data_IF_920847101890
#
_entry.id   IF_920847101890
#
_cell.length_a   1.000
_cell.length_b   1.000
_cell.length_c   1.000
_cell.angle_alpha   90.00
_cell.angle_beta   90.00
_cell.angle_gamma   90.00
#
_symmetry.space_group_name_H-M   'P 1'
#
loop_
_entity.id
_entity.type
_entity.pdbx_description
1 polymer ?
#
# COMPACT_ATOMS: atom_id res chain seq x y z
N UNK A 1 -1.72 -10.73 -10.43
CA UNK A 1 -2.15 -11.65 -9.80
C UNK A 1 -2.57 -11.52 -8.51
N UNK A 2 -1.08 -11.48 -7.69
CA UNK A 2 -1.46 -11.70 -6.12
C UNK A 2 -2.54 -10.88 -5.90
N UNK A 3 -2.82 -9.71 -6.24
CA UNK A 3 -3.43 -8.71 -5.10
C UNK A 3 -5.18 -8.73 -5.69
N UNK A 4 -5.11 -9.25 -6.87
CA UNK A 4 -6.67 -10.13 -7.52
C UNK A 4 -6.79 -11.40 -6.97
N UNK A 5 -5.83 -12.34 -6.17
CA UNK A 5 -6.54 -13.53 -5.47
C UNK A 5 -6.56 -13.15 -3.91
N UNK A 6 -6.03 -12.07 -3.25
CA UNK A 6 -6.32 -11.32 -2.26
C UNK A 6 -7.35 -10.60 -2.09
N UNK A 7 -7.86 -9.66 -2.69
CA UNK A 7 -8.75 -9.21 -2.96
C UNK A 7 -10.23 -9.79 -2.90
N UNK A 8 -10.18 -11.12 -3.49
CA UNK A 8 -11.32 -12.36 -3.58
C UNK A 8 -11.46 -13.40 -2.42
N UNK A 9 -10.01 -13.46 -1.95
CA UNK A 9 -10.05 -14.08 -0.56
C UNK A 9 -10.28 -13.56 0.58
N UNK A 10 -10.06 -12.33 0.54
CA UNK A 10 -10.38 -11.61 1.96
C UNK A 10 -11.99 -11.16 2.46
N UNK A 11 -12.94 -11.21 1.50
CA UNK A 11 -14.09 -11.46 2.13
C UNK A 11 -14.37 -12.57 2.78
N UNK A 12 -14.22 -13.57 1.25
CA UNK A 12 -14.38 -15.05 1.59
C UNK A 12 -14.24 -15.53 3.17
N UNK A 13 -12.50 -15.43 3.55
CA UNK A 13 -11.88 -16.30 4.86
C UNK A 13 -12.60 -15.11 6.21
N UNK A 14 -12.77 -13.76 5.89
CA UNK A 14 -13.27 -12.87 6.54
C UNK A 14 -15.19 -13.74 7.11
N UNK A 15 -15.59 -13.98 6.01
CA UNK A 15 -17.09 -14.54 6.09
C UNK A 15 -16.99 -15.84 6.75
N UNK A 16 -16.19 -16.65 6.12
CA UNK A 16 -15.72 -17.97 7.27
C UNK A 16 -15.09 -17.90 8.61
N UNK A 17 -14.70 -16.90 8.98
CA UNK A 17 -14.38 -16.53 10.11
C UNK A 17 -15.31 -16.09 11.82
N UNK A 18 -16.61 -15.81 10.92
CA UNK A 18 -17.59 -15.02 11.35
C UNK A 18 -18.34 -16.13 11.76
N UNK A 19 -18.26 -17.25 10.77
CA UNK A 19 -19.16 -18.45 11.67
C UNK A 19 -18.78 -19.92 12.47
N UNK A 20 -17.67 -19.92 11.56
CA UNK A 20 -16.89 -21.04 12.42
C UNK A 20 -15.15 -20.98 12.49
N UNK A 21 -15.12 -22.16 14.09
CA UNK A 21 -13.43 -20.93 14.42
C UNK A 21 -12.75 -20.63 14.05
N UNK A 22 -12.02 -19.83 13.85
CA UNK A 22 -11.01 -18.77 13.54
C UNK A 22 -9.86 -19.53 12.94
N UNK A 23 -9.39 -20.52 13.53
CA UNK A 23 -8.32 -21.73 13.38
C UNK A 23 -8.45 -22.21 11.75
N UNK A 24 -9.41 -22.71 11.70
CA UNK A 24 -9.56 -23.22 10.11
C UNK A 24 -9.67 -22.57 8.96
N UNK A 25 -10.02 -21.28 8.75
CA UNK A 25 -9.51 -20.57 7.70
C UNK A 25 -8.39 -20.24 7.45
N UNK A 26 -7.23 -19.95 8.91
CA UNK A 26 -6.24 -19.63 9.10
C UNK A 26 -5.07 -20.78 8.67
N UNK A 27 -5.82 -22.40 9.29
CA UNK A 27 -5.04 -23.43 8.85
C UNK A 27 -4.90 -23.84 6.67
N UNK A 28 -6.23 -23.48 6.22
CA UNK A 28 -6.18 -23.84 4.98
C UNK A 28 -5.88 -22.89 4.31
N UNK A 29 -6.08 -21.43 4.75
CA UNK A 29 -4.34 -20.10 4.39
C UNK A 29 -3.56 -20.25 4.01
N UNK A 30 -2.70 -20.79 4.99
CA UNK A 30 -1.66 -21.14 5.22
C UNK A 30 -1.44 -22.50 4.56
N UNK A 31 -1.89 -23.69 4.39
CA UNK A 31 -1.77 -24.84 3.62
C UNK A 31 -1.69 -24.20 1.87
N UNK A 32 -2.95 -23.49 1.52
CA UNK A 32 -2.85 -22.71 -0.12
C UNK A 32 -1.89 -22.23 -0.03
N UNK A 33 -0.89 -21.03 0.92
CA UNK A 33 -0.05 -20.59 0.59
C UNK A 33 1.97 -21.19 0.54
N UNK A 34 1.64 -22.23 1.25
CA UNK A 34 2.75 -23.10 1.07
C UNK A 34 2.46 -24.25 -0.26
N UNK A 35 1.56 -24.79 -0.51
CA UNK A 35 1.60 -25.37 -1.87
C UNK A 35 1.76 -24.12 -3.17
N UNK A 36 1.02 -23.00 -2.66
CA UNK A 36 1.43 -22.19 -4.00
C UNK A 36 2.62 -21.60 -4.20
N UNK A 37 3.43 -21.53 -3.26
CA UNK A 37 4.90 -20.86 -2.89
C UNK A 37 6.09 -22.61 -3.78
N UNK A 38 5.54 -23.23 -3.17
CA UNK A 38 5.80 -24.86 -3.78
C UNK A 38 6.01 -24.72 -5.45
N UNK A 39 4.72 -24.19 -6.11
CA UNK A 39 4.05 -24.28 -7.57
C UNK A 39 4.93 -23.15 -8.12
N UNK A 40 5.25 -21.91 -7.48
CA UNK A 40 6.38 -20.47 -7.77
C UNK A 40 7.45 -21.52 -8.20
N UNK A 41 8.17 -21.72 -6.92
CA UNK A 41 9.49 -22.73 -6.89
C UNK A 41 9.81 -22.99 -7.93
N UNK A 42 8.47 -24.11 -8.85
CA UNK A 42 8.80 -25.11 -9.43
C UNK A 42 8.59 -24.55 -11.09
N UNK A 43 8.03 -23.53 -11.03
CA UNK A 43 7.93 -22.91 -12.63
C UNK A 43 8.09 -22.80 -13.64
N UNK A 44 9.58 -23.50 -13.46
CA UNK A 44 10.13 -23.76 -14.06
C UNK A 44 10.17 -25.48 -15.09
N UNK A 45 9.91 -26.31 -14.17
CA UNK A 45 9.48 -27.45 -14.62
C UNK A 45 8.61 -27.45 -15.94
N UNK A 46 7.61 -27.17 -15.69
CA UNK A 46 6.77 -27.47 -17.50
C UNK A 46 7.48 -26.66 -18.08
N UNK A 47 7.96 -27.37 -19.79
CA UNK A 47 8.17 -26.91 -20.60
C UNK A 47 7.63 -26.15 -21.68
N UNK A 48 6.36 -26.07 -21.23
CA UNK A 48 5.45 -24.92 -22.09
C UNK A 48 4.40 -24.48 -20.81
N UNK A 49 3.92 -23.42 -21.37
CA UNK A 49 2.99 -22.11 -20.81
C UNK A 49 3.38 -21.72 -19.62
N UNK A 50 4.75 -21.58 -19.23
CA UNK A 50 5.19 -21.19 -17.93
C UNK A 50 4.63 -20.12 -17.47
N UNK A 51 4.50 -18.60 -18.50
CA UNK A 51 3.74 -17.48 -17.95
C UNK A 51 1.99 -17.69 -17.49
N UNK A 52 1.61 -18.75 -17.58
CA UNK A 52 0.10 -18.91 -16.81
C UNK A 52 0.07 -19.70 -15.53
N UNK A 53 1.33 -21.02 -15.36
CA UNK A 53 1.54 -21.36 -14.23
C UNK A 53 2.22 -20.42 -13.12
N UNK A 54 3.14 -19.55 -13.64
CA UNK A 54 3.38 -18.11 -12.97
C UNK A 54 2.33 -17.18 -12.09
N UNK A 55 1.34 -16.74 -13.29
CA UNK A 55 0.11 -16.20 -12.68
C UNK A 55 -0.74 -16.83 -12.41
N UNK A 56 -0.70 -18.27 -12.19
CA UNK A 56 -1.93 -19.06 -11.15
C UNK A 56 -0.78 -19.11 -9.76
N UNK A 57 -0.19 -19.27 -9.78
CA UNK A 57 1.07 -19.58 -8.79
C UNK A 57 0.64 -18.20 -7.73
N UNK A 58 1.48 -16.94 -8.24
CA UNK A 58 1.10 -15.59 -7.67
C UNK A 58 -0.32 -15.15 -7.21
N UNK A 59 -1.39 -15.89 -8.09
CA UNK A 59 -2.64 -15.28 -7.09
C UNK A 59 -3.16 -16.40 -6.43
N UNK A 60 -2.54 -17.51 -6.32
CA UNK A 60 -2.60 -19.02 -5.23
C UNK A 60 -2.32 -18.64 -3.83
N UNK A 61 -0.66 -17.75 -3.90
CA UNK A 61 -0.16 -16.82 -3.21
C UNK A 61 -1.03 -15.83 -2.53
N UNK A 62 -1.57 -14.82 -3.69
CA UNK A 62 -2.17 -13.91 -2.76
C UNK A 62 -3.81 -14.67 -2.36
N UNK A 63 -4.21 -15.44 -2.81
CA UNK A 63 -5.38 -16.51 -2.26
C UNK A 63 -5.16 -16.21 -0.66
N UNK A 64 -3.89 -17.19 -1.06
CA UNK A 64 -3.68 -17.87 0.86
C UNK A 64 -3.08 -16.25 1.33
N UNK A 65 -2.61 -15.41 1.27
CA UNK A 65 -2.88 -13.96 1.99
C UNK A 65 -3.73 -13.44 2.30
N UNK A 66 -5.46 -13.70 2.15
CA UNK A 66 -6.78 -13.66 2.63
C UNK A 66 -6.56 -13.21 4.04
N UNK A 67 -5.92 -14.74 4.62
CA UNK A 67 -5.35 -14.26 5.98
C UNK A 67 -5.39 -13.56 7.10
N UNK A 68 -4.61 -12.16 6.23
CA UNK A 68 -4.66 -10.82 7.04
C UNK A 68 -5.64 -10.79 7.51
N UNK A 69 -7.02 -10.52 7.09
CA UNK A 69 -8.65 -10.21 7.22
C UNK A 69 -9.07 -10.97 8.50
N UNK A 70 -8.71 -12.40 8.42
CA UNK A 70 -8.85 -13.09 9.52
C UNK A 70 -7.94 -12.77 11.31
N UNK A 71 -6.57 -12.14 10.94
CA UNK A 71 -5.79 -11.93 11.63
C UNK A 71 -6.60 -10.68 12.78
N UNK A 72 -6.70 -9.88 11.41
CA UNK A 72 -7.39 -8.52 11.81
C UNK A 72 -8.34 -8.42 13.03
N UNK A 73 -9.36 -9.45 12.08
CA UNK A 73 -10.52 -9.51 12.96
C UNK A 73 -10.56 -10.18 14.31
N UNK A 74 -9.50 -11.08 14.21
CA UNK A 74 -9.00 -11.98 15.63
C UNK A 74 -8.75 -10.62 17.14
N UNK A 75 -7.58 -10.33 16.47
CA UNK A 75 -7.09 -8.83 17.38
C UNK A 75 -8.34 -7.92 17.79
N UNK A 76 -9.05 -7.25 16.56
CA UNK A 76 -9.71 -6.57 17.09
C UNK A 76 -10.94 -6.95 18.15
N UNK A 77 -11.49 -8.26 17.89
CA UNK A 77 -12.19 -9.15 18.73
C UNK A 77 -12.04 -9.87 20.39
N UNK A 78 -9.97 -9.78 20.11
CA UNK A 78 -9.53 -9.89 21.57
C UNK A 78 -8.91 -9.09 22.24
N UNK A 79 -9.05 -7.74 21.63
CA UNK A 79 -8.36 -6.51 22.40
C UNK A 79 -9.24 -5.48 22.45
N UNK A 80 -8.99 -4.82 23.82
CA UNK A 80 -10.18 -3.97 24.33
C UNK A 80 -10.07 -2.83 23.61
N UNK A 81 -10.98 -1.78 23.67
CA UNK A 81 -11.13 -0.40 22.69
C UNK A 81 -9.82 -0.03 23.22
N UNK A 82 -9.19 0.19 24.28
CA UNK A 82 -7.82 1.14 24.88
C UNK A 82 -6.58 0.47 24.17
N UNK A 83 -6.59 -0.81 24.37
CA UNK A 83 -5.09 -1.25 23.62
C UNK A 83 -5.66 -1.53 22.46
N UNK A 84 -6.75 -1.42 21.86
CA UNK A 84 -6.93 -2.02 19.83
C UNK A 84 -5.64 -1.36 19.12
N UNK A 85 -5.34 0.15 19.13
CA UNK A 85 -4.61 1.13 18.91
C UNK A 85 -3.12 0.55 18.89
N UNK A 86 -2.54 0.04 20.05
CA UNK A 86 -1.15 -0.50 20.33
C UNK A 86 -1.38 -1.77 19.95
N UNK A 87 -2.26 -2.80 20.24
CA UNK A 87 -2.02 -4.11 19.20
C UNK A 87 -1.82 -3.84 17.65
N UNK A 88 -2.59 -3.33 16.80
CA UNK A 88 -2.89 -3.18 15.74
C UNK A 88 -1.75 -2.51 14.81
N UNK A 89 -0.91 -1.76 15.89
CA UNK A 89 0.55 -1.12 15.91
C UNK A 89 1.62 -2.17 15.54
N UNK A 90 1.42 -2.79 16.74
CA UNK A 90 1.96 -4.36 17.05
C UNK A 90 2.27 -4.66 15.47
N UNK A 91 1.05 -5.17 15.23
CA UNK A 91 0.72 -5.77 14.03
C UNK A 91 1.43 -5.00 12.81
N UNK A 92 1.30 -3.80 12.49
CA UNK A 92 1.91 -3.57 11.09
C UNK A 92 3.19 -3.52 11.52
N UNK A 93 3.94 -3.30 12.62
CA UNK A 93 5.46 -3.01 12.72
C UNK A 93 6.08 -4.65 12.40
N UNK A 94 4.77 -5.70 12.99
CA UNK A 94 5.79 -6.83 12.58
C UNK A 94 5.64 -7.28 10.66
N UNK A 95 4.59 -6.62 10.57
CA UNK A 95 4.55 -6.47 8.92
C UNK A 95 5.50 -5.93 7.93
N UNK A 96 5.52 -5.13 8.39
CA UNK A 96 6.77 -4.11 7.99
C UNK A 96 8.17 -4.49 8.38
N UNK A 97 8.56 -5.13 9.45
CA UNK A 97 10.24 -5.70 9.74
C UNK A 97 10.19 -7.09 8.58
N UNK A 98 8.43 -7.59 8.32
CA UNK A 98 8.65 -8.92 7.98
C UNK A 98 9.32 -8.74 6.41
N UNK A 99 8.78 -7.60 5.66
CA UNK A 99 8.98 -6.90 4.17
C UNK A 99 10.21 -6.40 4.23
N UNK A 100 11.05 -6.00 5.33
CA UNK A 100 12.24 -5.45 5.62
C UNK A 100 13.09 -6.75 5.35
N UNK A 101 12.75 -8.10 5.92
CA UNK A 101 13.79 -8.95 6.71
C UNK A 101 13.38 -10.49 5.88
N UNK A 102 12.78 -10.22 5.14
CA UNK A 102 12.02 -10.90 3.77
C UNK A 102 12.92 -11.24 2.60
N UNK A 103 14.08 -10.69 2.24
CA UNK A 103 15.17 -11.08 1.95
C UNK A 103 16.15 -11.86 2.33
N UNK A 104 16.57 -11.34 3.80
CA UNK A 104 17.16 -11.81 4.95
C UNK A 104 16.81 -13.00 5.66
N UNK A 105 17.28 -14.54 5.47
CA UNK A 105 17.04 -15.40 6.21
C UNK A 105 17.27 -15.07 7.64
N UNK A 106 16.93 -14.66 8.34
CA UNK A 106 17.63 -15.16 10.41
C UNK A 106 16.41 -15.98 10.32
N UNK A 107 16.06 -17.16 10.39
CA UNK A 107 15.19 -18.33 10.93
C UNK A 107 16.59 -18.32 12.77
N UNK A 108 15.50 -18.30 13.35
CA UNK A 108 16.15 -18.19 14.68
C UNK A 108 15.67 -19.29 15.29
N UNK A 109 15.69 -20.52 15.69
CA UNK A 109 15.70 -21.69 16.01
C UNK A 109 15.30 -21.24 17.62
N UNK A 110 14.39 -20.53 18.29
CA UNK A 110 14.04 -20.27 19.18
C UNK A 110 12.44 -21.02 18.87
N UNK A 111 12.61 -22.51 19.88
CA UNK A 111 11.79 -23.11 19.31
C UNK A 111 9.89 -23.05 20.32
N UNK A 112 9.98 -21.46 20.91
CA UNK A 112 9.47 -21.33 21.76
C UNK A 112 7.79 -21.65 21.08
N UNK A 113 6.87 -22.32 21.14
CA UNK A 113 5.41 -22.36 21.23
C UNK A 113 4.72 -21.77 21.78
N UNK A 114 4.33 -20.82 21.09
CA UNK A 114 3.51 -19.47 21.78
C UNK A 114 2.35 -20.14 21.99
N UNK A 115 2.13 -19.73 23.34
CA UNK A 115 1.37 -20.74 24.75
C UNK A 115 0.14 -20.70 23.68
N UNK A 116 -0.91 -21.87 23.94
CA UNK A 116 -2.28 -21.25 22.71
C UNK A 116 -2.99 -20.34 24.39
N UNK A 117 -3.55 -19.38 23.58
CA UNK A 117 -4.15 -18.27 24.61
C UNK A 117 -5.70 -19.17 24.16
N UNK A 118 -5.28 -20.05 25.75
CA UNK A 118 -6.68 -20.22 25.64
C UNK A 118 -7.49 -19.13 27.09
N UNK A 119 -8.31 -18.49 26.17
CA UNK A 119 -9.42 -17.42 26.61
C UNK A 119 -10.63 -18.85 26.67
N UNK A 120 -10.65 -19.10 27.91
CA UNK A 120 -12.12 -19.73 27.84
C UNK A 120 -13.08 -17.58 28.28
N UNK A 121 -13.52 -17.48 27.43
CA UNK A 121 -14.17 -16.45 27.66
C UNK A 121 -15.09 -17.12 28.51
N UNK A 122 -15.15 -16.05 30.01
CA UNK A 122 -16.23 -15.84 31.11
C UNK A 122 -17.17 -15.23 30.26
N UNK A 123 -18.42 -15.61 30.19
CA UNK A 123 -19.90 -14.81 29.63
C UNK A 123 -19.57 -13.78 30.85
N UNK A 124 -19.09 -12.85 30.67
CA UNK A 124 -19.66 -11.76 31.81
C UNK A 124 -20.55 -11.01 31.13
N UNK A 125 -21.95 -10.70 31.55
CA UNK A 125 -23.22 -10.58 31.53
C UNK A 125 -23.17 -8.73 30.67
N UNK A 126 -22.36 -8.25 31.05
CA UNK A 126 -21.73 -7.15 30.22
C UNK A 126 -21.53 -7.13 28.56
N UNK A 127 -21.08 -8.67 28.07
CA UNK A 127 -20.57 -8.64 26.68
C UNK A 127 -21.75 -8.90 25.83
N UNK A 128 -23.24 -9.47 26.23
CA UNK A 128 -24.14 -9.37 25.93
C UNK A 128 -25.51 -8.06 26.09
N UNK A 129 -24.92 -7.53 26.85
CA UNK A 129 -25.73 -5.69 26.45
C UNK A 129 -24.61 -4.84 24.99
N UNK A 130 -23.61 -5.36 24.89
CA UNK A 130 -22.71 -4.80 23.93
C UNK A 130 -23.02 -4.98 22.66
N UNK A 131 -23.68 -5.81 22.56
CA UNK A 131 -24.41 -6.11 20.91
C UNK A 131 -25.01 -5.18 20.61
N UNK A 132 -26.56 -4.37 21.54
CA UNK A 132 -27.62 -3.32 21.24
C UNK A 132 -27.27 -2.49 20.67
N UNK A 133 -26.41 -1.98 20.14
CA UNK A 133 -25.99 -0.82 19.40
C UNK A 133 -26.14 -0.78 17.78
N UNK A 134 -27.06 -0.40 17.12
CA UNK A 134 -26.27 -0.43 15.54
C UNK A 134 -25.31 0.02 15.06
N UNK A 135 -24.69 -0.27 14.03
CA UNK A 135 -23.17 0.20 13.65
C UNK A 135 -23.89 1.33 12.44
N UNK A 136 -22.78 2.45 12.72
CA UNK A 136 -22.44 3.30 11.51
C UNK A 136 -21.60 2.73 10.30
N UNK A 137 -23.21 2.37 9.21
CA UNK A 137 -22.52 1.83 8.09
C UNK A 137 -22.29 3.15 6.82
N UNK A 138 -22.27 4.51 7.27
CA UNK A 138 -21.93 5.78 6.62
C UNK A 138 -20.02 5.83 6.88
N UNK A 139 -19.91 5.95 8.46
CA UNK A 139 -18.77 5.86 8.66
C UNK A 139 -17.97 4.85 8.69
N UNK A 140 -17.77 3.64 9.01
CA UNK A 140 -17.65 2.39 7.99
C UNK A 140 -17.27 2.60 6.43
N UNK A 141 -18.09 3.10 5.48
CA UNK A 141 -18.13 3.14 4.30
C UNK A 141 -16.82 3.96 4.25
N UNK A 142 -17.25 5.61 4.54
CA UNK A 142 -16.20 6.41 4.56
C UNK A 142 -15.03 5.70 5.04
N UNK A 143 -14.69 5.41 6.15
CA UNK A 143 -13.73 5.08 6.76
C UNK A 143 -12.65 3.87 5.57
N UNK A 144 -13.57 3.09 4.93
CA UNK A 144 -12.91 2.35 3.53
C UNK A 144 -12.72 2.72 2.84
N UNK A 145 -12.89 4.11 2.36
CA UNK A 145 -12.97 5.02 1.28
C UNK A 145 -11.66 5.24 1.45
N UNK A 146 -11.62 5.82 2.70
CA UNK A 146 -10.41 6.68 2.95
C UNK A 146 -9.04 6.13 3.07
N UNK A 147 -9.63 4.60 3.28
CA UNK A 147 -8.09 3.41 3.67
C UNK A 147 -7.78 3.36 2.10
N UNK A 148 -8.73 2.93 1.35
CA UNK A 148 -8.42 2.68 -0.35
C UNK A 148 -7.41 3.73 -0.34
N UNK A 149 -8.08 5.24 -1.00
CA UNK A 149 -7.13 6.20 -1.23
C UNK A 149 -6.09 6.31 -0.33
N UNK A 150 -5.29 6.25 1.02
CA UNK A 150 -4.49 6.07 1.62
C UNK A 150 -3.42 5.21 0.88
N UNK A 151 -3.62 3.93 0.54
CA UNK A 151 -3.12 2.80 -0.10
C UNK A 151 -2.95 3.02 -1.71
N UNK A 152 -3.99 3.82 -2.26
CA UNK A 152 -3.78 4.11 -3.55
C UNK A 152 -2.77 4.61 -4.07
N UNK A 153 -2.76 6.10 -2.98
CA UNK A 153 -1.10 7.19 -3.42
C UNK A 153 -0.34 6.10 -3.15
N UNK A 154 0.01 5.45 -2.21
CA UNK A 154 1.42 4.23 -1.74
C UNK A 154 1.58 4.17 -2.92
N UNK A 155 0.75 3.04 -3.44
CA UNK A 155 0.84 1.99 -4.70
C UNK A 155 1.38 2.67 -5.67
N UNK A 156 0.92 3.71 -5.99
CA UNK A 156 0.42 4.76 -7.03
C UNK A 156 2.52 5.44 -6.54
N UNK A 157 2.81 5.85 -5.68
CA UNK A 157 4.63 6.45 -5.19
C UNK A 157 5.46 5.10 -5.84
N UNK A 158 5.03 4.09 -4.79
CA UNK A 158 5.30 2.88 -5.56
C UNK A 158 5.82 2.40 -6.72
N UNK A 159 5.09 2.21 -7.38
CA UNK A 159 5.17 2.05 -8.84
C UNK A 159 6.07 3.12 -9.78
N UNK A 160 5.89 4.63 -9.59
CA UNK A 160 6.20 5.71 -10.51
C UNK A 160 8.08 5.79 -9.68
N UNK A 161 8.18 5.92 -8.48
CA UNK A 161 9.58 5.90 -8.12
C UNK A 161 10.96 5.33 -9.07
N UNK A 162 10.96 4.07 -9.37
CA UNK A 162 12.09 3.61 -10.21
C UNK A 162 11.65 4.49 -11.62
N UNK A 163 11.14 4.39 -12.52
CA UNK A 163 10.55 5.35 -13.59
C UNK A 163 11.16 6.83 -13.49
N UNK A 164 10.58 7.36 -12.32
CA UNK A 164 10.64 8.64 -12.02
C UNK A 164 12.73 9.37 -11.79
N UNK A 165 12.75 8.22 -11.25
CA UNK A 165 14.15 8.23 -10.81
C UNK A 165 15.34 8.32 -11.66
N UNK A 166 14.90 6.94 -12.88
CA UNK A 166 15.78 6.86 -14.28
C UNK A 166 15.44 7.87 -15.25
N UNK A 167 14.35 8.58 -15.38
CA UNK A 167 14.05 9.88 -16.00
C UNK A 167 14.93 11.11 -15.65
N UNK A 168 14.56 11.11 -14.29
CA UNK A 168 15.29 12.32 -13.39
C UNK A 168 16.47 12.63 -13.08
N UNK A 169 17.02 11.60 -13.08
CA UNK A 169 18.95 11.30 -12.66
C UNK A 169 19.88 10.61 -13.52
N UNK A 170 18.74 10.20 -14.73
CA UNK A 170 19.49 9.68 -15.59
C UNK A 170 19.99 8.30 -15.20
N UNK A 171 19.95 7.99 -14.47
CA UNK A 171 20.39 6.49 -13.56
C UNK A 171 19.93 5.43 -14.37
N UNK A 172 20.66 4.37 -14.26
CA UNK A 172 20.34 2.97 -15.15
C UNK A 172 19.71 2.24 -14.54
N UNK A 173 19.02 1.01 -15.07
CA UNK A 173 17.68 0.52 -14.35
C UNK A 173 18.58 -0.48 -12.97
N UNK A 174 19.86 -0.39 -13.35
CA UNK A 174 19.97 -1.13 -12.06
C UNK A 174 20.56 -0.24 -10.63
N UNK A 175 21.18 0.98 -11.14
CA UNK A 175 20.84 1.88 -9.73
C UNK A 175 19.73 2.25 -9.35
N UNK A 176 18.79 2.81 -10.24
CA UNK A 176 17.57 2.59 -9.97
C UNK A 176 16.90 2.23 -9.03
N UNK A 177 17.18 0.85 -9.45
CA UNK A 177 16.52 -0.12 -8.52
C UNK A 177 17.50 -0.22 -6.98
N UNK A 178 18.47 -0.34 -7.49
CA UNK A 178 19.31 -0.34 -6.30
C UNK A 178 18.97 0.77 -5.05
N UNK A 179 19.11 1.95 -5.33
CA UNK A 179 18.80 3.54 -4.99
C UNK A 179 17.85 3.63 -4.60
N UNK A 180 16.26 3.02 -4.96
CA UNK A 180 14.84 3.44 -4.86
C UNK A 180 14.92 1.96 -3.67
N UNK A 181 15.94 0.74 -3.78
CA UNK A 181 16.10 -0.34 -2.60
C UNK A 181 15.87 0.17 -1.54
N UNK A 182 17.40 1.33 -1.57
CA UNK A 182 18.00 1.58 0.07
C UNK A 182 17.28 2.48 0.51
N UNK A 183 16.46 3.88 -0.39
CA UNK A 183 15.40 4.77 0.57
C UNK A 183 14.42 3.69 0.84
N UNK A 184 13.18 3.02 0.25
CA UNK A 184 12.37 1.99 0.98
C UNK A 184 13.14 1.24 1.82
N UNK A 185 13.91 0.89 1.99
CA UNK A 185 14.61 -0.03 3.05
C UNK A 185 14.97 1.37 4.45
N UNK A 186 15.42 2.37 4.44
CA UNK A 186 15.26 3.66 5.31
C UNK A 186 14.20 3.88 5.66
N UNK A 187 13.11 3.72 4.97
CA UNK A 187 11.30 4.39 4.96
C UNK A 187 11.27 2.91 5.81
N UNK A 188 11.31 2.04 5.43
CA UNK A 188 10.75 0.89 6.16
C UNK A 188 11.31 1.05 7.87
N UNK A 189 12.54 1.32 8.47
CA UNK A 189 12.94 1.56 9.42
C UNK A 189 12.11 2.47 10.30
N UNK A 190 12.30 3.61 9.31
CA UNK A 190 11.42 5.05 9.69
C UNK A 190 10.23 4.40 10.12
N UNK A 191 9.52 3.83 9.22
CA UNK A 191 8.22 3.18 9.53
C UNK A 191 7.83 2.08 10.99
N UNK A 192 8.50 1.44 11.34
CA UNK A 192 8.85 0.83 12.81
C UNK A 192 9.03 1.70 13.78
N UNK A 193 9.31 2.93 13.97
CA UNK A 193 9.81 4.31 15.03
C UNK A 193 8.76 4.67 14.29
N UNK A 194 7.57 5.05 13.50
CA UNK A 194 6.74 5.64 13.52
C UNK A 194 5.03 5.07 14.29
N UNK A 195 5.76 3.30 14.17
CA UNK A 195 4.26 2.54 14.65
C UNK A 195 4.56 2.46 16.15
N UNK A 196 5.46 3.00 16.60
CA UNK A 196 6.02 3.17 18.18
C UNK A 196 5.21 4.19 18.95
N UNK A 197 6.09 5.03 17.78
CA UNK A 197 5.57 6.76 18.32
C UNK A 197 3.91 7.10 18.28
N UNK A 198 3.72 5.93 17.30
CA UNK A 198 1.56 6.24 17.09
C UNK A 198 1.05 5.71 18.36
N UNK A 199 1.81 4.52 19.07
CA UNK A 199 1.30 4.12 20.55
C UNK A 199 1.38 5.70 21.61
N UNK A 200 2.17 6.30 21.50
CA UNK A 200 1.90 6.85 22.45
C UNK A 200 1.33 8.40 22.46
N UNK A 201 1.48 8.64 20.79
CA UNK A 201 0.51 9.87 20.43
C UNK A 201 -1.04 9.26 20.61
N UNK A 202 -1.40 8.35 20.05
CA UNK A 202 -2.99 8.56 20.02
C UNK A 202 -3.57 8.41 21.41
N UNK A 203 -2.83 8.12 22.44
CA UNK A 203 -3.48 8.30 24.11
C UNK A 203 -3.37 9.96 24.10
N UNK A 204 -2.76 10.73 23.76
CA UNK A 204 -2.58 12.23 23.79
C UNK A 204 -3.66 13.28 23.20
N UNK A 205 -3.32 13.09 21.34
CA UNK A 205 -3.98 13.63 20.51
C UNK A 205 -5.39 13.15 20.04
N UNK A 206 -5.64 11.91 20.43
CA UNK A 206 -6.71 11.23 19.74
C UNK A 206 -6.42 10.78 18.49
N UNK A 207 -6.97 9.35 17.93
CA UNK A 207 -6.79 9.03 16.63
C UNK A 207 -7.08 9.82 15.27
N UNK A 208 -8.47 10.10 15.88
CA UNK A 208 -8.97 10.92 14.44
C UNK A 208 -7.74 11.98 14.03
N UNK A 209 -7.21 12.59 14.88
CA UNK A 209 -6.29 13.84 14.76
C UNK A 209 -4.50 13.50 14.32
N UNK A 210 -4.58 12.45 14.69
CA UNK A 210 -3.44 11.71 14.07
C UNK A 210 -3.94 11.53 12.48
N UNK A 211 -4.99 10.67 12.04
CA UNK A 211 -5.20 10.22 10.96
C UNK A 211 -4.83 11.62 9.93
N UNK A 212 -5.54 12.22 10.35
CA UNK A 212 -5.58 14.01 9.86
C UNK A 212 -3.96 14.67 9.47
N UNK A 213 -3.80 14.54 10.74
CA UNK A 213 -2.31 15.09 10.93
C UNK A 213 -1.21 13.97 9.74
N UNK A 214 -1.46 13.07 9.77
CA UNK A 214 -0.57 12.03 8.81
C UNK A 214 -0.46 12.45 7.04
N UNK A 215 -2.37 12.57 6.90
CA UNK A 215 -2.97 13.13 5.98
C UNK A 215 -2.55 14.40 5.26
N UNK A 216 -1.88 15.22 6.36
CA UNK A 216 -1.51 16.58 6.18
C UNK A 216 0.38 16.28 5.53
N UNK A 217 0.73 15.69 6.32
CA UNK A 217 1.97 15.36 5.98
C UNK A 217 2.33 15.10 5.01
N UNK A 218 1.28 13.67 4.30
CA UNK A 218 1.56 13.40 3.62
C UNK A 218 1.14 14.55 1.72
N UNK A 219 0.35 15.12 2.06
CA UNK A 219 0.06 16.20 1.25
C UNK A 219 1.70 17.19 1.31
N UNK A 220 1.97 17.58 2.29
CA UNK A 220 3.22 18.14 2.52
C UNK A 220 4.49 17.48 1.24
N UNK A 221 4.60 15.79 1.92
CA UNK A 221 5.71 15.63 0.68
C UNK A 221 5.25 15.36 -0.48
N UNK A 222 3.77 15.39 -1.47
CA UNK A 222 3.33 14.86 -2.51
C UNK A 222 3.74 16.61 -3.33
N UNK A 223 3.74 17.96 -2.38
CA UNK A 223 3.45 19.43 -2.81
C UNK A 223 5.33 19.45 -2.70
N UNK A 224 6.13 19.20 -2.21
CA UNK A 224 7.59 19.10 -2.33
C UNK A 224 8.01 18.39 -3.58
N UNK A 225 7.80 16.74 -4.07
CA UNK A 225 7.91 16.13 -5.01
C UNK A 225 7.71 16.85 -6.18
N UNK A 226 6.67 18.56 -6.51
CA UNK A 226 6.41 18.94 -7.40
C UNK A 226 7.56 19.27 -7.97
N UNK A 227 8.02 19.56 -9.56
CA UNK A 227 8.65 19.93 -10.05
C UNK A 227 8.70 21.29 -10.04
N UNK A 228 9.04 22.31 -9.26
CA UNK A 228 9.33 23.58 -8.84
C UNK A 228 10.56 24.44 -9.93
N UNK A 229 11.48 23.53 -9.87
CA UNK A 229 12.86 24.23 -9.93
C UNK A 229 12.24 24.45 -12.04
N UNK A 230 13.44 25.70 -12.47
CA UNK A 230 13.49 25.61 -14.20
C UNK A 230 14.52 25.35 -14.76
N UNK A 231 15.56 24.11 -13.85
CA UNK A 231 16.08 22.86 -14.77
C UNK A 231 15.70 22.17 -15.53
N UNK A 232 15.54 21.95 -16.54
CA UNK A 232 15.37 20.95 -17.51
C UNK A 232 15.50 19.16 -17.10
N UNK A 233 15.75 18.43 -17.38
CA UNK A 233 16.32 16.42 -16.87
C UNK A 233 17.26 16.84 -18.23
N UNK A 234 18.49 15.77 -18.18
CA UNK A 234 18.79 15.68 -19.11
C UNK A 234 18.05 14.32 -20.25
N UNK A 235 18.16 14.88 -21.78
CA UNK A 235 17.31 14.04 -22.94
C UNK A 235 18.77 12.97 -22.87
N UNK A 236 17.83 11.95 -23.52
CA UNK A 236 18.74 10.53 -24.03
C UNK A 236 19.51 11.53 -25.47
N UNK A 237 19.46 12.39 -26.06
CA UNK A 237 19.61 12.83 -27.00
C UNK A 237 21.24 13.29 -26.98
N UNK A 238 21.61 13.46 -25.64
CA UNK A 238 23.18 13.88 -25.40
C UNK A 238 24.50 12.72 -26.07
N UNK A 239 23.28 11.47 -26.35
CA UNK A 239 24.48 9.99 -26.46
C UNK A 239 24.50 9.70 -27.56
N UNK A 240 23.19 10.34 -28.11
CA UNK A 240 22.68 10.20 -29.73
C UNK A 240 22.76 11.02 -30.95
N UNK A 241 23.49 11.82 -30.77
CA UNK A 241 24.20 12.79 -31.25
C UNK A 241 25.57 12.48 -32.37
N UNK A 242 25.16 11.42 -32.64
CA UNK A 242 25.88 10.62 -34.01
C UNK A 242 24.72 9.95 -35.05
N UNK A 243 23.99 9.81 -34.87
CA UNK A 243 23.02 9.31 -35.52
C UNK A 243 21.36 9.79 -35.99
N UNK A 244 21.05 10.33 -37.37
CA UNK A 244 20.08 10.86 -37.80
C UNK A 244 18.35 10.76 -37.26
N UNK A 245 18.27 11.66 -36.73
CA UNK A 245 16.62 12.55 -35.77
C UNK A 245 15.91 11.39 -37.07
N UNK A 246 14.82 10.60 -36.01
CA UNK A 246 13.52 10.02 -36.99
C UNK A 246 12.35 11.19 -36.43
N UNK A 247 11.64 11.26 -37.51
CA UNK A 247 10.49 12.26 -37.39
C UNK A 247 9.65 11.25 -36.70
N UNK A 248 8.63 11.70 -35.80
CA UNK A 248 7.24 11.13 -35.61
C UNK A 248 6.38 11.41 -35.55
N UNK A 249 5.07 10.79 -36.63
CA UNK A 249 4.09 11.08 -36.84
C UNK A 249 3.11 11.60 -35.81
N UNK A 250 1.95 12.10 -36.08
CA UNK A 250 0.82 12.38 -34.78
C UNK A 250 0.06 11.17 -34.62
N UNK A 251 -0.01 9.94 -35.72
CA UNK A 251 -0.63 8.73 -35.79
C UNK A 251 -0.62 8.01 -34.54
N UNK A 252 1.29 7.89 -33.55
CA UNK A 252 1.58 7.26 -32.59
C UNK A 252 0.81 7.87 -31.53
N UNK A 253 -0.20 8.56 -31.03
CA UNK A 253 -0.38 9.48 -29.72
C UNK A 253 -1.14 8.23 -29.03
N UNK A 254 -2.03 7.21 -30.00
CA UNK A 254 -2.94 6.10 -29.21
C UNK A 254 -3.19 5.28 -29.42
N UNK A 255 -1.38 4.35 -29.57
CA UNK A 255 -1.04 3.23 -29.27
C UNK A 255 -0.72 2.44 -27.78
N UNK A 256 -1.24 1.93 -27.23
CA UNK A 256 -0.36 1.11 -25.76
C UNK A 256 0.95 0.97 -26.22
N UNK A 257 1.07 1.41 -24.59
CA UNK A 257 2.97 1.07 -24.47
C UNK A 257 3.70 -0.03 -24.65
N UNK A 258 3.00 -1.50 -24.51
CA UNK A 258 3.89 -2.31 -25.30
C UNK A 258 3.72 -2.37 -26.36
N UNK A 259 3.23 -1.90 -27.55
CA UNK A 259 3.84 -2.08 -28.61
C UNK A 259 4.67 -0.77 -28.82
N UNK A 260 4.64 -0.11 -28.01
CA UNK A 260 5.76 1.14 -29.32
C UNK A 260 7.03 0.65 -28.60
N UNK A 261 7.64 -0.33 -27.44
CA UNK A 261 8.30 -1.18 -26.95
C UNK A 261 9.26 -2.03 -28.03
N UNK A 262 8.09 -2.60 -29.00
CA UNK A 262 8.86 -3.48 -29.75
C UNK A 262 9.13 -2.81 -30.97
N UNK A 263 9.33 -1.70 -31.22
CA UNK A 263 9.79 -0.84 -32.49
C UNK A 263 11.47 -0.12 -32.21
N UNK A 264 11.73 0.06 -30.96
CA UNK A 264 13.12 0.70 -30.49
C UNK A 264 14.26 -0.25 -30.58
N UNK A 265 14.33 -1.62 -30.89
CA UNK A 265 15.72 -2.46 -30.75
C UNK A 265 16.46 -1.94 -31.81
N UNK A 266 17.61 -0.99 -31.80
CA UNK A 266 18.43 -0.41 -32.56
C UNK A 266 19.30 -1.86 -32.52
N UNK A 267 20.26 -2.73 -33.27
CA UNK A 267 21.31 -3.55 -33.37
C UNK A 267 22.18 -2.82 -32.85
N UNK A 268 23.12 -3.10 -31.98
CA UNK A 268 24.55 -2.51 -31.89
C UNK A 268 25.17 -1.35 -31.25
N UNK A 269 24.13 -1.10 -29.55
CA UNK A 269 24.91 -0.34 -28.66
C UNK A 269 25.33 -0.68 -27.59
N UNK A 270 25.89 -0.74 -27.16
CA UNK A 270 26.07 -1.58 -25.89
C UNK A 270 26.21 -0.74 -24.48
N UNK A 271 25.44 0.92 -24.58
CA UNK A 271 25.38 1.63 -23.93
C UNK A 271 23.83 0.86 -23.70
N UNK A 272 23.35 1.19 -22.37
CA UNK A 272 21.78 1.13 -22.09
C UNK A 272 22.09 2.58 -22.35
N UNK A 273 20.59 2.80 -23.07
CA UNK A 273 20.15 4.49 -22.31
C UNK A 273 19.40 4.82 -21.44
N UNK A 274 20.24 5.92 -20.76
CA UNK A 274 19.94 6.82 -19.59
C UNK A 274 19.46 8.07 -20.23
N UNK A 275 18.53 8.59 -19.16
CA UNK A 275 17.54 9.62 -19.08
C UNK A 275 16.47 9.53 -19.64
N UNK A 276 15.77 10.89 -19.75
CA UNK A 276 14.26 10.78 -20.27
C UNK A 276 14.20 10.27 -21.55
N UNK A 277 13.38 9.47 -22.23
CA UNK A 277 12.80 8.96 -23.47
C UNK A 277 12.05 10.10 -24.33
N UNK A 278 12.91 10.46 -25.85
CA UNK A 278 12.11 11.11 -26.50
C UNK A 278 11.12 11.47 -26.71
N UNK A 279 10.33 10.00 -26.49
CA UNK A 279 8.90 9.61 -27.19
C UNK A 279 8.14 10.07 -25.99
N UNK A 280 8.45 10.75 -24.98
CA UNK A 280 7.72 11.51 -23.77
C UNK A 280 7.61 12.78 -23.91
N UNK A 281 6.73 13.64 -24.38
CA UNK A 281 6.98 14.50 -24.79
C UNK A 281 6.95 15.93 -23.75
N UNK A 282 6.62 15.48 -22.35
CA UNK A 282 6.63 15.89 -21.54
C UNK A 282 7.91 16.69 -20.13
N UNK A 283 8.80 15.42 -21.14
CA UNK A 283 10.41 15.50 -20.88
C UNK A 283 11.00 17.03 -21.66
N UNK A 284 10.59 17.76 -22.35
CA UNK A 284 10.74 19.07 -22.88
C UNK A 284 10.33 19.99 -22.65
N UNK A 285 9.53 20.06 -21.40
CA UNK A 285 8.51 21.33 -20.63
C UNK A 285 8.83 20.55 -19.46
N UNK A 286 8.58 19.94 -18.85
CA UNK A 286 8.62 19.44 -17.62
C UNK A 286 10.29 19.31 -16.40
N UNK A 287 10.66 20.65 -15.33
CA UNK A 287 11.52 20.67 -15.02
C UNK A 287 12.01 19.54 -14.13
N UNK A 288 13.03 19.19 -13.59
CA UNK A 288 13.99 17.70 -13.10
C UNK A 288 13.50 18.13 -11.72
N UNK A 289 13.32 17.36 -11.04
CA UNK A 289 13.14 17.36 -9.13
C UNK A 289 14.17 16.97 -8.78
N UNK A 290 14.83 18.02 -7.92
CA UNK A 290 16.51 17.91 -7.38
C UNK A 290 16.25 16.28 -5.96
N UNK A 291 17.48 15.87 -6.09
CA UNK A 291 17.87 14.16 -5.52
C UNK A 291 17.38 14.97 -4.08
N UNK A 292 17.40 16.19 -3.61
CA UNK A 292 17.21 16.45 -1.90
C UNK A 292 15.50 16.83 -1.97
N UNK A 293 15.25 17.26 -2.96
CA UNK A 293 13.46 17.35 -3.06
C UNK A 293 12.89 15.88 -2.80
N UNK A 294 13.27 14.93 -3.56
CA UNK A 294 12.65 14.13 -3.84
C UNK A 294 12.90 12.84 -2.60
N UNK A 295 13.99 13.15 -2.26
CA UNK A 295 14.46 12.51 -0.38
C UNK A 295 13.64 12.90 0.68
N UNK A 296 13.26 14.65 0.80
CA UNK A 296 12.78 14.62 1.63
C UNK A 296 11.33 14.80 1.40
N UNK A 297 10.92 14.37 -0.14
CA UNK A 297 9.47 14.07 -0.08
C UNK A 297 9.65 12.49 0.98
N UNK A 298 9.70 11.96 0.12
CA UNK A 298 9.81 10.50 0.68
C UNK A 298 10.31 10.11 2.31
N UNK A 299 10.95 10.79 3.23
CA UNK A 299 11.07 11.01 4.49
C UNK A 299 9.30 11.26 5.26
N UNK A 300 8.76 12.45 4.38
CA UNK A 300 7.88 13.02 4.97
C UNK A 300 6.35 11.75 4.41
N UNK A 301 6.78 11.49 3.58
CA UNK A 301 5.35 10.38 2.90
C UNK A 301 5.94 8.98 3.50
N UNK A 302 7.14 8.86 3.90
CA UNK A 302 7.70 7.69 5.17
C UNK A 302 6.85 7.68 6.67
N UNK A 303 6.69 9.32 6.96
CA UNK A 303 6.26 9.38 8.38
C UNK A 303 4.89 9.72 8.22
N UNK A 304 3.92 9.74 7.44
CA UNK A 304 2.64 10.17 7.37
C UNK A 304 2.13 9.44 6.78
N UNK A 305 2.26 8.18 5.75
CA UNK A 305 1.61 6.68 5.13
C UNK A 305 1.33 5.79 6.59
N UNK A 306 2.41 5.64 7.35
CA UNK A 306 2.39 4.88 8.19
C UNK A 306 1.35 5.13 9.50
N UNK A 307 1.13 6.08 10.05
CA UNK A 307 0.32 6.54 10.60
C UNK A 307 -1.49 6.52 9.80
N UNK A 308 -1.42 7.08 8.89
CA UNK A 308 -2.33 6.51 8.02
C UNK A 308 -3.40 5.33 8.46
N UNK A 309 -2.44 4.27 7.83
CA UNK A 309 -2.55 3.02 7.32
C UNK A 309 -3.26 2.58 8.67
N UNK A 310 -2.49 2.69 10.02
CA UNK A 310 -2.22 2.13 11.48
C UNK A 310 -4.03 2.33 11.57
N UNK A 311 -3.71 4.28 11.81
CA UNK A 311 -5.13 4.92 12.30
C UNK A 311 -6.27 4.53 11.80
N UNK A 312 -6.40 3.97 10.25
CA UNK A 312 -7.60 3.46 9.61
C UNK A 312 -7.66 2.28 9.97
N UNK A 313 -7.27 1.38 9.96
CA UNK A 313 -7.28 -0.21 10.66
C UNK A 313 -7.68 0.33 12.24
N UNK A 314 -7.46 1.27 13.35
CA UNK A 314 -7.87 1.09 13.99
C UNK A 314 -9.21 1.89 14.43
N UNK A 315 -9.42 3.26 13.42
CA UNK A 315 -10.97 3.63 13.77
C UNK A 315 -12.16 2.92 12.55
N UNK A 316 -11.07 2.24 11.90
CA UNK A 316 -12.48 1.09 11.23
C UNK A 316 -12.83 0.10 12.16
N UNK A 317 -11.83 -0.33 13.13
CA UNK A 317 -12.36 -1.68 13.94
C UNK A 317 -12.96 -0.95 15.62
N UNK A 318 -12.76 0.29 15.49
CA UNK A 318 -13.37 0.56 17.09
C UNK A 318 -15.00 1.32 16.26
N UNK A 319 -15.72 1.43 15.14
CA UNK A 319 -16.13 2.13 14.63
C UNK A 319 -17.41 0.89 14.37
N UNK A 320 -16.67 -0.49 14.17
CA UNK A 320 -17.88 -1.35 14.41
C UNK A 320 -18.16 -2.39 15.78
N UNK A 321 -17.61 -1.85 16.39
CA UNK A 321 -17.56 -2.06 17.86
C UNK A 321 -17.42 -3.92 18.22
N UNK A 322 -17.82 -4.43 19.04
CA UNK A 322 -17.46 -5.98 19.97
C UNK A 322 -18.08 -7.34 18.56
N UNK A 323 -19.02 -6.39 17.72
CA UNK A 323 -19.57 -7.65 16.76
C UNK A 323 -18.95 -8.02 15.85
N UNK A 324 -19.45 -9.21 15.05
CA UNK A 324 -18.28 -10.38 14.24
C UNK A 324 -17.53 -9.32 13.06
N UNK A 325 -16.71 -9.19 13.13
CA UNK A 325 -15.77 -8.00 12.44
C UNK A 325 -15.07 -8.65 11.20
N UNK A 326 -15.02 -9.85 10.89
CA UNK A 326 -14.77 -10.62 9.77
C UNK A 326 -14.77 -10.57 8.46
N UNK A 327 -16.16 -10.23 7.93
CA UNK A 327 -16.84 -9.83 6.80
C UNK A 327 -16.35 -8.35 6.73
N UNK A 328 -16.19 -7.30 7.89
CA UNK A 328 -15.84 -5.68 7.49
C UNK A 328 -14.14 -5.37 7.47
N UNK A 329 -14.03 -6.46 7.77
CA UNK A 329 -11.92 -6.91 7.84
C UNK A 329 -11.54 -7.30 6.39
N UNK A 330 -12.72 -7.79 6.01
CA UNK A 330 -12.05 -8.69 4.57
C UNK A 330 -12.57 -7.88 3.23
N UNK A 331 -13.52 -7.26 3.46
CA UNK A 331 -13.76 -5.50 2.58
C UNK A 331 -12.90 -4.84 2.82
N UNK A 332 -12.75 -4.61 4.00
CA UNK A 332 -11.09 -3.08 4.37
C UNK A 332 -10.34 -3.99 3.35
N UNK A 333 -9.85 -5.59 3.30
CA UNK A 333 -8.18 -5.79 3.08
C UNK A 333 -8.76 -6.14 1.45
N UNK A 334 -9.68 -6.24 0.81
CA UNK A 334 -10.12 -6.19 -0.56
C UNK A 334 -10.05 -5.32 -0.98
N UNK A 335 -10.48 -3.68 -0.56
CA UNK A 335 -10.10 -2.40 -1.17
C UNK A 335 -8.79 -2.10 -0.94
N UNK A 336 -7.79 -2.48 -0.28
CA UNK A 336 -6.34 -2.35 -0.22
C UNK A 336 -5.94 -3.20 -1.24
N UNK A 337 -6.32 -4.43 -1.52
CA UNK A 337 -5.90 -4.90 -2.67
C UNK A 337 -6.04 -4.51 -4.47
N UNK A 338 -7.34 -3.85 -3.55
CA UNK A 338 -7.74 -3.13 -5.21
C UNK A 338 -7.16 -2.26 -5.48
N UNK A 339 -7.02 -1.12 -4.30
CA UNK A 339 -6.25 -0.06 -4.37
C UNK A 339 -4.43 -0.28 -5.19
N UNK A 340 -4.20 -1.40 -4.77
CA UNK A 340 -3.15 -1.97 -5.30
C UNK A 340 -2.77 -2.81 -7.03
N UNK A 341 -3.99 -2.93 -7.48
CA UNK A 341 -4.46 -2.68 -8.61
C UNK A 341 -4.63 -1.92 -9.65
N UNK A 342 -5.41 -1.29 -9.06
CA UNK A 342 -5.73 0.38 -9.96
C UNK A 342 -4.55 1.50 -9.46
N UNK A 343 -3.63 1.44 -8.63
CA UNK A 343 -2.59 2.38 -8.50
C UNK A 343 -1.45 2.70 -9.61
N UNK A 344 -1.01 1.40 -9.78
CA UNK A 344 -0.21 1.31 -11.14
C UNK A 344 -0.59 1.35 -12.23
N UNK A 345 -1.86 1.11 -12.74
CA UNK A 345 -2.52 1.71 -14.27
C UNK A 345 -2.91 2.77 -14.00
N UNK A 346 -3.25 3.62 -12.97
CA UNK A 346 -3.61 4.78 -13.20
C UNK A 346 -2.75 6.00 -13.20
N UNK A 347 -1.51 5.37 -12.46
CA UNK A 347 0.03 6.57 -12.84
C UNK A 347 0.45 6.20 -13.77
N UNK A 348 0.93 4.86 -14.60
CA UNK A 348 1.47 4.58 -15.36
C UNK A 348 0.97 5.72 -16.40
N UNK A 349 -0.75 5.47 -16.79
CA UNK A 349 -1.35 6.05 -18.35
C UNK A 349 -0.73 7.63 -17.87
N UNK A 350 -0.97 8.20 -16.64
CA UNK A 350 -1.38 9.55 -16.54
C UNK A 350 0.59 10.56 -16.99
N UNK A 351 1.55 9.22 -16.30
CA UNK A 351 3.20 9.60 -16.49
C UNK A 351 3.62 9.62 -17.39
N UNK A 352 3.06 8.66 -18.27
CA UNK A 352 3.68 8.66 -19.94
C UNK A 352 3.21 9.69 -20.70
N UNK A 353 2.08 9.80 -20.75
CA UNK A 353 1.21 11.15 -21.15
C UNK A 353 1.04 12.70 -21.09
N UNK A 354 1.40 12.95 -19.81
CA UNK A 354 1.14 13.76 -19.01
C UNK A 354 1.75 14.29 -17.89
N UNK A 355 3.09 13.40 -17.67
CA UNK A 355 4.53 13.46 -17.17
C UNK A 355 4.68 13.94 -15.45
N UNK A 356 5.31 13.81 -14.65
CA UNK A 356 5.26 14.39 -13.41
C UNK A 356 4.83 15.72 -12.65
N UNK A 357 4.47 16.39 -13.65
CA UNK A 357 3.80 17.40 -12.40
C UNK A 357 2.35 17.32 -12.84
N UNK A 358 1.50 16.58 -13.74
CA UNK A 358 0.14 15.85 -13.58
C UNK A 358 -0.12 14.93 -12.81
N UNK A 359 0.98 13.83 -12.75
CA UNK A 359 0.67 13.16 -11.86
C UNK A 359 0.70 13.34 -10.58
N UNK A 360 1.97 13.97 -9.99
CA UNK A 360 1.79 14.60 -8.76
C UNK A 360 0.83 15.30 -8.64
N UNK A 361 0.22 16.33 -9.06
CA UNK A 361 -0.79 17.52 -8.81
C UNK A 361 -2.15 16.51 -8.71
N UNK A 362 -2.64 15.82 -9.46
CA UNK A 362 -3.57 14.83 -9.25
C UNK A 362 -3.57 13.84 -7.93
N UNK A 363 -2.43 13.26 -7.36
CA UNK A 363 -2.07 12.79 -6.48
C UNK A 363 -2.71 13.76 -5.03
N UNK A 364 -1.76 14.98 -5.22
CA UNK A 364 -2.10 16.41 -3.98
C UNK A 364 -4.11 16.47 -3.79
N UNK A 365 -4.40 16.42 -5.28
CA UNK A 365 -5.81 16.34 -5.37
C UNK A 365 -6.41 15.76 -4.51
N UNK A 366 -5.98 14.44 -4.84
CA UNK A 366 -6.66 13.15 -4.45
C UNK A 366 -7.17 13.28 -2.76
N UNK A 367 -5.48 14.26 -2.29
CA UNK A 367 -5.07 13.84 -0.66
C UNK A 367 -6.19 15.33 -0.43
N UNK A 368 -5.99 16.14 -1.11
CA UNK A 368 -6.62 17.33 -0.51
C UNK A 368 -8.53 16.93 -0.47
N UNK A 369 -8.89 16.10 -1.30
CA UNK A 369 -9.80 15.48 -1.09
C UNK A 369 -10.36 14.52 -0.23
N UNK A 370 -9.23 13.85 0.27
CA UNK A 370 -9.34 12.72 1.37
C UNK A 370 -9.42 13.57 2.65
N UNK A 371 -8.78 14.89 2.74
CA UNK A 371 -9.04 15.40 3.66
C UNK A 371 -10.41 16.06 4.06
N UNK A 372 -10.87 16.94 3.22
CA UNK A 372 -11.87 17.07 2.77
C UNK A 372 -13.19 16.41 3.14
N UNK A 373 -12.70 14.90 2.78
CA UNK A 373 -14.00 14.03 3.14
C UNK A 373 -13.43 13.77 5.02
N UNK A 374 -12.64 13.63 5.44
CA UNK A 374 -12.57 13.66 6.90
C UNK A 374 -12.75 14.69 7.35
N UNK A 375 -13.09 15.95 7.07
CA UNK A 375 -13.47 16.83 8.13
C UNK A 375 -14.73 16.91 8.15
N UNK A 376 -15.24 16.07 7.07
CA UNK A 376 -17.05 16.21 6.69
C UNK A 376 -17.55 14.88 7.76
N UNK A 377 -16.56 14.20 7.75
CA UNK A 377 -17.08 12.86 8.83
C UNK A 377 -16.50 12.95 10.45
N UNK A 378 -15.66 14.32 10.15
CA UNK A 378 -14.52 14.01 11.41
C UNK A 378 -15.97 13.81 12.85
N UNK A 379 -16.87 14.28 12.96
CA UNK A 379 -17.74 14.01 13.81
C UNK A 379 -18.77 13.03 14.12
N UNK A 380 -18.90 11.82 13.03
CA UNK A 380 -19.22 10.33 12.80
C UNK A 380 -18.35 9.64 13.10
N UNK A 381 -16.76 9.75 12.76
CA UNK A 381 -15.66 8.76 13.18
C UNK A 381 -15.66 8.92 14.88
N UNK A 382 -16.93 8.42 15.80
CA UNK A 382 -16.73 8.10 16.56
C UNK A 382 -16.71 6.78 17.04
N UNK A 383 -15.74 6.20 18.35
CA UNK A 383 -15.72 4.86 18.73
C UNK A 383 -17.19 4.43 18.95
N UNK A 384 -17.14 3.17 19.05
CA UNK A 384 -18.89 2.16 19.12
C UNK A 384 -19.01 2.79 20.51
N UNK A 385 -18.52 2.49 21.90
CA UNK A 385 -18.42 2.75 23.33
C UNK A 385 -18.66 4.30 23.42
N UNK A 386 -17.76 5.60 22.51
CA UNK A 386 -17.99 7.06 23.18
C UNK A 386 -19.47 6.97 22.53
N UNK A 387 -19.52 6.69 21.22
CA UNK A 387 -21.33 7.15 20.50
C UNK A 387 -22.05 6.25 21.86
N UNK A 388 -22.29 5.40 22.77
CA UNK A 388 -23.17 4.88 23.39
C UNK A 388 -22.79 4.84 25.13
N UNK A 389 -21.97 5.98 25.52
CA UNK A 389 -22.03 6.53 26.26
C UNK A 389 -20.87 5.65 27.56
N UNK A 390 -20.42 4.36 26.93
CA UNK A 390 -19.36 3.94 28.04
C UNK A 390 -18.26 3.92 28.31
N UNK A 391 -17.70 5.22 27.66
CA UNK A 391 -16.02 5.69 27.74
C UNK A 391 -16.49 7.35 28.07
N UNK A 392 -15.66 8.11 28.76
CA UNK A 392 -15.15 9.18 28.28
C UNK A 392 -14.41 9.69 26.99
N UNK A 393 -14.70 10.63 26.22
CA UNK A 393 -13.68 11.49 25.20
C UNK A 393 -12.33 11.06 25.25
#
# INVERSE_FOLDING_TARGET
AYSVGQMVASPLFGMWSNYRPRGEPLAVSITISVAANCLYAYVHLPTSHNKYYMLVARALVGFGAGNVAVVRSYIAGATSLAERTSAMANTSACQAIGFILGPEHQVDDIGRWCKKINTEAEENDDVVQATQGNIDHIAVVETNILFFVILFIFAVFETIATPLTMDMYSWTRKEAVFYNGIILGAIGIESVIVFMAVKILSKKTGERALLYGGLLIVLVGFFILLPWVNKLPSIQWEDLKNNSIPRTTFSERFLPFWILQTQQQPPNSTVEPTGCPAVQSWCLDTPVIHLAQYITSDILIGLGYPVCNVMSYTLYSKILGPKPQGVYMGWLTASGSGARIFGPVFVTQIYTHLGPRWSFSLICGIVVLSLLLLEVVYKRLIAFSIRYGRLPE
#
